data_IF_768097190012
#
_entry.id   IF_768097190012
#
_cell.length_a   1.000
_cell.length_b   1.000
_cell.length_c   1.000
_cell.angle_alpha   90.00
_cell.angle_beta   90.00
_cell.angle_gamma   90.00
#
_symmetry.space_group_name_H-M   'P 1'
#
loop_
_entity.id
_entity.type
_entity.pdbx_description
1 polymer ?
#
# COMPACT_ATOMS: atom_id res chain seq x y z
N UNK A 1 15.72 6.94 39.86
CA UNK A 1 15.33 5.56 39.79
C UNK A 1 16.10 4.97 38.72
N UNK A 2 17.24 4.41 39.07
CA UNK A 2 18.42 3.35 38.75
C UNK A 2 17.32 1.84 37.28
N UNK A 3 17.16 2.62 35.67
CA UNK A 3 16.92 1.63 35.19
C UNK A 3 17.84 -0.02 35.15
N UNK A 4 17.43 -0.93 35.40
CA UNK A 4 17.91 -2.10 34.73
C UNK A 4 18.30 -2.62 33.43
N UNK A 5 19.50 -2.86 33.17
CA UNK A 5 19.80 -3.52 32.18
C UNK A 5 19.22 -4.59 32.00
N UNK A 6 18.11 -4.68 30.77
CA UNK A 6 17.85 -6.31 30.38
C UNK A 6 19.19 -7.40 30.08
N UNK A 7 19.13 -8.54 30.94
CA UNK A 7 19.93 -9.69 30.47
C UNK A 7 19.71 -10.42 29.27
N UNK A 8 21.12 -10.34 28.80
CA UNK A 8 21.00 -11.77 27.23
C UNK A 8 19.79 -12.37 27.09
N UNK A 9 19.32 -12.99 27.61
CA UNK A 9 18.30 -14.13 27.87
C UNK A 9 17.16 -13.42 27.76
N UNK A 10 16.82 -11.97 28.51
CA UNK A 10 15.71 -11.33 28.26
C UNK A 10 15.25 -10.72 26.76
N UNK A 11 16.55 -10.20 26.42
CA UNK A 11 16.84 -9.77 24.94
C UNK A 11 16.76 -10.58 23.83
N UNK A 12 17.10 -11.71 24.16
CA UNK A 12 16.69 -13.04 23.05
C UNK A 12 15.58 -13.04 23.06
N UNK A 13 14.72 -13.65 24.21
CA UNK A 13 13.19 -14.04 24.41
C UNK A 13 12.39 -12.79 23.26
N UNK A 14 13.15 -11.41 24.02
CA UNK A 14 12.36 -10.23 23.76
C UNK A 14 12.43 -10.55 21.72
N UNK A 15 13.64 -10.23 21.64
CA UNK A 15 14.22 -10.52 19.88
C UNK A 15 13.22 -12.00 18.89
N UNK A 16 13.02 -12.65 19.46
CA UNK A 16 12.45 -13.96 18.94
C UNK A 16 11.03 -13.70 19.28
N UNK A 17 9.91 -13.01 20.49
CA UNK A 17 8.80 -12.99 20.35
C UNK A 17 8.50 -11.45 19.42
N UNK A 18 9.69 -10.58 19.25
CA UNK A 18 9.30 -9.02 18.37
C UNK A 18 9.78 -9.28 16.76
N UNK A 19 10.53 -10.53 16.66
CA UNK A 19 11.49 -10.44 15.06
C UNK A 19 10.23 -10.47 14.13
N UNK A 20 9.39 -10.38 14.03
CA UNK A 20 8.36 -10.12 12.88
C UNK A 20 8.01 -8.77 12.56
N UNK A 21 7.83 -8.32 13.79
CA UNK A 21 7.51 -7.01 13.65
C UNK A 21 8.93 -6.11 13.35
N UNK A 22 9.78 -6.26 14.05
CA UNK A 22 11.05 -5.83 13.83
C UNK A 22 11.23 -5.59 12.67
N UNK A 23 11.48 -6.87 11.76
CA UNK A 23 11.49 -7.01 10.61
C UNK A 23 10.11 -6.54 9.39
N UNK A 24 9.37 -6.38 9.86
CA UNK A 24 8.38 -5.92 8.83
C UNK A 24 8.57 -4.16 8.87
N UNK A 25 8.60 -3.52 10.01
CA UNK A 25 8.82 -2.04 10.46
C UNK A 25 10.34 -2.26 9.94
N UNK A 26 11.32 -2.34 9.67
CA UNK A 26 12.51 -2.25 9.31
C UNK A 26 12.65 -2.25 7.39
N UNK A 27 11.96 -3.44 7.12
CA UNK A 27 11.57 -3.85 5.65
C UNK A 27 10.53 -2.50 5.09
N UNK A 28 9.71 -2.41 5.63
CA UNK A 28 8.70 -1.14 5.35
C UNK A 28 9.24 0.46 5.15
N UNK A 29 10.40 0.71 6.53
CA UNK A 29 10.92 2.04 6.65
C UNK A 29 12.01 2.02 5.11
N UNK A 30 12.86 0.88 4.90
CA UNK A 30 13.94 0.45 3.84
C UNK A 30 12.92 1.08 2.25
N UNK A 31 11.74 0.33 1.94
CA UNK A 31 11.60 0.41 1.03
C UNK A 31 10.64 1.97 1.21
N UNK A 32 9.99 2.19 1.72
CA UNK A 32 9.03 3.38 2.13
C UNK A 32 9.73 4.80 1.72
N UNK A 33 11.59 4.47 2.69
CA UNK A 33 11.95 5.91 2.67
C UNK A 33 12.45 6.46 1.19
N UNK A 34 12.85 5.26 0.39
CA UNK A 34 13.54 5.25 -1.11
C UNK A 34 12.63 6.11 -2.02
N UNK A 35 11.23 5.27 -1.64
CA UNK A 35 10.60 5.67 -2.96
C UNK A 35 9.67 6.71 -2.42
N UNK A 36 9.80 7.85 -0.94
CA UNK A 36 9.13 9.19 -0.69
C UNK A 36 10.42 10.00 -1.43
N UNK A 37 11.41 9.75 -1.71
CA UNK A 37 12.19 10.04 -2.32
C UNK A 37 12.25 10.32 -4.00
N UNK A 38 11.99 8.86 -4.65
CA UNK A 38 11.80 8.66 -5.94
C UNK A 38 10.82 9.88 -7.10
N UNK A 39 11.47 9.78 -8.24
CA UNK A 39 10.34 10.10 -8.96
C UNK A 39 9.07 9.30 -9.15
N UNK A 40 7.53 9.77 -9.27
CA UNK A 40 6.47 8.99 -8.97
C UNK A 40 6.07 8.85 -10.96
N UNK A 41 6.69 8.98 -11.51
CA UNK A 41 6.51 9.19 -13.31
C UNK A 41 7.31 7.82 -14.31
N UNK A 42 7.04 6.99 -13.65
CA UNK A 42 7.07 5.65 -14.13
C UNK A 42 6.10 4.49 -13.75
N UNK A 43 5.79 3.68 -15.44
CA UNK A 43 5.21 2.71 -15.71
C UNK A 43 3.92 2.89 -15.31
N UNK A 44 2.63 2.28 -14.23
CA UNK A 44 1.64 2.10 -14.34
C UNK A 44 0.98 3.66 -13.18
N UNK A 45 1.87 4.22 -12.50
CA UNK A 45 2.06 5.28 -11.53
C UNK A 45 1.72 6.44 -12.74
N UNK A 46 2.15 6.67 -13.38
CA UNK A 46 1.75 7.69 -14.75
C UNK A 46 0.40 7.75 -14.98
N UNK A 47 -0.02 6.61 -15.22
CA UNK A 47 -1.53 6.70 -15.61
C UNK A 47 -2.61 6.92 -14.50
N UNK A 48 -2.24 6.46 -13.28
CA UNK A 48 -2.94 6.83 -12.23
C UNK A 48 -2.69 7.90 -11.73
N UNK A 49 -1.18 8.81 -11.83
CA UNK A 49 -0.90 10.07 -11.55
C UNK A 49 -2.40 11.01 -12.39
N UNK A 50 -1.80 10.78 -13.84
CA UNK A 50 -2.92 11.56 -14.90
C UNK A 50 -4.02 11.58 -14.52
N UNK A 51 -4.92 10.18 -14.37
CA UNK A 51 -5.90 10.17 -13.55
C UNK A 51 -6.46 10.94 -12.44
N UNK A 52 -5.67 11.07 -11.36
CA UNK A 52 -5.89 11.76 -10.50
C UNK A 52 -5.49 13.30 -10.58
N UNK A 53 -4.83 13.81 -11.48
CA UNK A 53 -4.81 15.04 -12.25
C UNK A 53 -6.04 15.69 -13.03
N UNK A 54 -6.50 14.58 -13.57
CA UNK A 54 -7.94 15.06 -14.45
C UNK A 54 -8.92 14.94 -13.75
N UNK A 55 -9.09 13.89 -12.70
CA UNK A 55 -10.11 14.04 -11.58
C UNK A 55 -10.00 15.33 -10.45
N UNK A 56 -8.70 15.87 -10.44
CA UNK A 56 -8.75 17.05 -9.59
C UNK A 56 -9.50 18.13 -10.46
N UNK A 57 -9.02 18.38 -11.39
CA UNK A 57 -9.33 19.78 -12.57
C UNK A 57 -11.15 19.29 -12.62
N UNK A 58 -11.47 18.35 -12.81
CA UNK A 58 -13.08 18.39 -12.70
C UNK A 58 -13.84 17.92 -11.40
N UNK A 59 -13.30 18.30 -10.65
CA UNK A 59 -13.84 18.04 -9.45
C UNK A 59 -14.55 19.36 -9.31
N UNK A 60 -16.03 19.23 -8.52
CA UNK A 60 -16.47 18.40 -7.89
C UNK A 60 -17.65 17.31 -8.30
N UNK A 61 -17.79 17.48 -10.21
CA UNK A 61 -18.17 16.54 -11.04
C UNK A 61 -17.82 14.65 -10.71
N UNK A 62 -18.77 13.71 -10.39
CA UNK A 62 -18.50 12.56 -9.98
C UNK A 62 -18.42 11.36 -11.39
N UNK A 63 -18.73 12.00 -12.75
CA UNK A 63 -19.04 11.68 -13.58
C UNK A 63 -17.75 11.71 -14.34
N UNK A 64 -16.43 10.99 -15.51
CA UNK A 64 -15.81 11.69 -15.81
C UNK A 64 -15.20 10.93 -17.23
N UNK A 65 -15.17 12.11 -18.20
CA UNK A 65 -14.86 11.24 -19.65
C UNK A 65 -13.60 11.40 -19.74
N UNK A 66 -12.89 11.02 -20.57
CA UNK A 66 -11.41 11.10 -20.75
C UNK A 66 -11.41 11.63 -22.00
N UNK A 67 -10.97 12.16 -22.41
CA UNK A 67 -10.84 12.56 -24.49
C UNK A 67 -9.46 12.36 -24.61
N UNK A 68 -8.84 12.23 -23.45
CA UNK A 68 -7.39 11.78 -23.69
C UNK A 68 -6.91 10.17 -24.33
N UNK A 69 -8.20 9.35 -23.75
CA UNK A 69 -8.03 7.89 -23.76
C UNK A 69 -8.56 7.59 -24.96
N UNK A 70 -7.75 6.46 -25.60
CA UNK A 70 -8.75 5.72 -26.62
C UNK A 70 -10.17 7.08 -27.32
N UNK A 71 -9.56 8.08 -27.67
CA UNK A 71 -10.45 9.22 -27.82
C UNK A 71 -11.95 9.41 -27.31
N UNK A 72 -12.02 8.95 -26.22
CA UNK A 72 -12.86 9.01 -25.30
C UNK A 72 -13.74 7.74 -24.86
N UNK A 73 -13.09 7.45 -23.62
CA UNK A 73 -13.55 6.57 -22.56
C UNK A 73 -14.35 6.92 -21.32
N UNK A 74 -15.18 6.38 -20.21
CA UNK A 74 -15.42 6.82 -19.09
C UNK A 74 -13.84 6.30 -18.18
N UNK A 75 -13.68 7.06 -17.74
CA UNK A 75 -12.03 7.47 -17.24
C UNK A 75 -11.64 6.31 -16.14
N UNK A 76 -13.10 5.85 -15.46
CA UNK A 76 -13.22 4.76 -13.87
C UNK A 76 -12.88 3.06 -14.57
N UNK A 77 -13.05 3.09 -16.17
CA UNK A 77 -13.27 1.90 -16.33
C UNK A 77 -11.32 1.10 -16.55
N UNK A 78 -10.40 2.24 -16.56
CA UNK A 78 -9.14 2.06 -16.26
C UNK A 78 -8.98 1.73 -15.00
N UNK A 79 -9.29 3.22 -14.31
CA UNK A 79 -8.38 3.67 -12.88
C UNK A 79 -10.12 3.63 -12.18
N UNK A 80 -10.08 2.87 -10.78
CA UNK A 80 -11.18 3.40 -10.17
C UNK A 80 -11.25 4.28 -9.01
N UNK A 81 -12.25 5.31 -9.19
CA UNK A 81 -12.28 6.02 -8.78
C UNK A 81 -11.60 6.67 -7.16
N UNK A 82 -11.53 5.84 -6.47
CA UNK A 82 -11.13 5.85 -5.19
C UNK A 82 -9.80 6.20 -4.54
N UNK A 83 -9.09 5.79 -5.22
CA UNK A 83 -7.94 6.18 -5.33
C UNK A 83 -7.40 7.62 -6.03
N UNK A 84 -8.09 7.68 -7.15
CA UNK A 84 -7.80 9.62 -7.32
C UNK A 84 -8.19 10.51 -6.39
N UNK A 85 -9.76 10.04 -5.64
CA UNK A 85 -10.53 11.26 -4.88
C UNK A 85 -9.66 11.49 -3.90
N UNK A 86 -8.66 9.97 -3.22
CA UNK A 86 -7.75 10.20 -2.29
C UNK A 86 -6.77 11.34 -2.19
N UNK A 87 -6.21 11.02 -3.00
CA UNK A 87 -5.49 11.68 -3.52
C UNK A 87 -5.33 13.20 -3.88
N UNK A 88 -6.73 13.19 -4.38
CA UNK A 88 -7.33 14.51 -4.25
C UNK A 88 -7.42 15.20 -3.35
N UNK A 89 -8.64 15.06 -2.45
CA UNK A 89 -8.06 14.84 -0.84
C UNK A 89 -7.25 15.65 -0.13
N UNK A 90 -5.89 14.48 -0.05
CA UNK A 90 -5.13 15.25 0.61
C UNK A 90 -4.06 15.81 -0.07
N UNK A 91 -3.88 16.36 -1.67
CA UNK A 91 -3.10 17.31 -2.19
C UNK A 91 -3.50 18.37 -1.26
N UNK A 92 -4.93 18.68 -1.00
CA UNK A 92 -5.17 20.30 -0.55
C UNK A 92 -4.18 20.58 0.46
N UNK A 93 -3.71 19.33 1.26
CA UNK A 93 -2.90 19.80 2.42
C UNK A 93 -1.54 19.39 2.41
N UNK A 94 -1.04 18.44 1.59
CA UNK A 94 0.16 18.04 1.63
C UNK A 94 1.13 18.28 0.10
N UNK A 95 0.46 18.55 -0.76
CA UNK A 95 0.63 19.25 -2.05
C UNK A 95 0.60 17.63 -3.26
N UNK A 96 0.30 17.95 -4.32
CA UNK A 96 -0.12 16.78 -4.91
C UNK A 96 0.86 15.66 -5.12
N UNK A 97 1.78 15.52 -5.46
CA UNK A 97 2.82 14.47 -5.62
C UNK A 97 3.07 13.92 -4.05
N UNK A 98 3.00 14.72 -3.11
CA UNK A 98 3.05 13.64 -1.79
C UNK A 98 1.79 13.19 -1.30
N UNK A 99 0.88 13.43 -1.59
CA UNK A 99 -0.67 12.91 -1.13
C UNK A 99 -0.60 11.92 -2.21
N UNK A 100 0.07 11.75 -3.25
CA UNK A 100 -0.21 10.38 -4.08
C UNK A 100 0.81 9.53 -3.73
N UNK A 101 2.01 9.59 -3.15
CA UNK A 101 2.90 8.63 -2.65
C UNK A 101 2.01 8.35 -1.59
N UNK A 102 1.57 9.00 -0.85
CA UNK A 102 0.82 9.38 0.78
C UNK A 102 0.01 7.96 0.89
N UNK A 103 -0.98 7.88 -0.76
CA UNK A 103 -2.06 6.97 -0.57
C UNK A 103 -1.59 5.39 -0.58
N UNK A 104 -0.33 5.60 -1.52
CA UNK A 104 0.44 4.13 -2.36
C UNK A 104 0.88 3.40 -0.93
N UNK A 105 1.48 4.39 0.15
CA UNK A 105 1.90 3.90 1.37
C UNK A 105 0.98 3.63 2.50
N UNK A 106 0.25 4.46 2.40
CA UNK A 106 -0.70 4.03 3.19
C UNK A 106 -1.96 2.51 2.39
N UNK A 107 -2.28 2.54 1.26
CA UNK A 107 -2.07 1.12 0.45
C UNK A 107 -1.58 -0.23 0.91
N UNK A 108 -0.54 0.02 1.06
CA UNK A 108 0.51 -1.02 1.26
C UNK A 108 0.67 -0.88 2.98
N UNK A 109 0.54 0.16 3.76
CA UNK A 109 0.30 -0.24 5.62
C UNK A 109 -0.89 -1.16 5.87
N UNK A 110 -1.48 -0.38 5.07
CA UNK A 110 -3.42 -1.20 4.92
C UNK A 110 -3.34 -2.69 5.01
N UNK A 111 -2.63 -3.23 3.92
CA UNK A 111 -2.86 -4.99 3.35
C UNK A 111 -2.53 -5.78 4.44
N UNK A 112 -1.43 -5.29 5.33
CA UNK A 112 -1.28 -6.48 6.66
C UNK A 112 -2.69 -6.51 7.47
N UNK A 113 -2.94 -5.41 8.16
CA UNK A 113 -3.83 -5.43 8.98
C UNK A 113 -5.27 -6.37 7.86
N UNK A 114 -5.87 -5.84 6.58
CA UNK A 114 -6.65 -6.56 5.73
C UNK A 114 -6.39 -7.73 6.04
N UNK A 115 -4.99 -8.52 5.44
CA UNK A 115 -4.96 -10.05 5.85
C UNK A 115 -5.35 -10.32 6.78
N UNK A 116 -4.73 -9.69 8.36
CA UNK A 116 -5.16 -9.92 9.39
C UNK A 116 -6.64 -10.58 9.49
N UNK A 117 -7.64 -9.24 9.41
CA UNK A 117 -8.47 -9.46 9.24
C UNK A 117 -9.42 -10.80 8.51
N UNK A 118 -9.09 -10.75 7.12
CA UNK A 118 -9.75 -11.96 6.29
C UNK A 118 -9.24 -13.24 7.10
N UNK A 119 -7.51 -13.43 7.60
CA UNK A 119 -7.61 -14.44 7.80
C UNK A 119 -8.21 -15.31 9.31
N UNK A 120 -8.38 -13.98 9.92
CA UNK A 120 -8.94 -14.34 11.43
C UNK A 120 -10.66 -14.90 11.39
N UNK A 121 -11.24 -14.94 9.72
CA UNK A 121 -12.37 -14.78 9.92
C UNK A 121 -12.60 -16.15 9.41
N UNK A 122 -11.60 -16.87 8.65
CA UNK A 122 -11.57 -18.57 8.19
C UNK A 122 -10.87 -19.05 9.03
N UNK A 123 -9.86 -18.83 9.85
CA UNK A 123 -8.95 -19.65 10.69
C UNK A 123 -8.66 -19.21 11.87
N UNK A 124 -8.43 -19.92 13.02
CA UNK A 124 -7.74 -19.96 13.90
C UNK A 124 -6.58 -18.78 14.20
N UNK A 125 -6.44 -18.04 15.48
CA UNK A 125 -5.73 -16.97 15.75
C UNK A 125 -4.37 -17.80 15.08
N UNK A 126 -4.21 -18.41 15.81
CA UNK A 126 -2.24 -18.72 15.48
C UNK A 126 -2.08 -19.52 13.81
N UNK A 127 -3.38 -19.78 13.41
CA UNK A 127 -3.14 -20.22 11.84
C UNK A 127 -2.82 -18.50 11.02
N UNK A 128 -3.76 -17.88 11.69
CA UNK A 128 -4.62 -16.22 10.94
C UNK A 128 -2.75 -15.47 10.94
N UNK A 129 -2.15 -15.81 12.03
CA UNK A 129 -0.74 -14.99 12.46
C UNK A 129 0.20 -16.16 11.17
N UNK A 130 0.03 -16.98 11.29
CA UNK A 130 0.99 -18.38 10.36
C UNK A 130 1.25 -17.15 8.81
N UNK A 131 -0.11 -17.50 8.45
CA UNK A 131 -0.50 -17.00 7.50
C UNK A 131 -0.08 -15.25 7.00
N UNK A 132 -0.26 -14.36 7.89
CA UNK A 132 0.06 -12.97 7.80
C UNK A 132 1.55 -13.21 7.64
N UNK A 133 2.80 -13.90 8.03
CA UNK A 133 3.98 -13.63 8.05
C UNK A 133 4.66 -14.54 6.71
N UNK A 134 3.79 -15.48 6.63
CA UNK A 134 4.13 -16.08 4.79
C UNK A 134 3.94 -15.26 4.05
N UNK A 135 2.62 -14.39 3.69
CA UNK A 135 2.10 -13.47 2.84
C UNK A 135 3.27 -11.94 2.82
N UNK A 136 3.10 -11.72 4.20
CA UNK A 136 4.19 -10.64 4.38
C UNK A 136 5.85 -10.76 3.90
N UNK A 137 6.42 -11.98 3.83
CA UNK A 137 7.71 -12.55 3.74
C UNK A 137 7.26 -12.26 1.71
N UNK A 138 6.23 -13.28 1.46
CA UNK A 138 5.87 -13.21 0.09
C UNK A 138 6.19 -11.83 -0.54
N UNK A 139 5.27 -11.01 -0.29
CA UNK A 139 4.83 -9.55 -0.65
C UNK A 139 6.14 -8.63 -0.96
N UNK A 140 7.34 -9.18 0.69
CA UNK A 140 8.38 -8.95 0.53
C UNK A 140 9.18 -8.68 -0.62
N UNK A 141 9.71 -10.08 -0.42
CA UNK A 141 10.80 -10.93 -1.18
C UNK A 141 10.85 -11.42 -2.29
N UNK A 142 9.50 -11.44 -3.30
CA UNK A 142 9.49 -12.08 -4.22
C UNK A 142 9.61 -10.63 -5.25
N UNK A 143 10.39 -11.08 -6.00
CA UNK A 143 10.87 -10.21 -7.20
C UNK A 143 10.07 -10.31 -8.16
N UNK A 144 8.92 -9.42 -8.52
CA UNK A 144 8.04 -9.69 -10.07
C UNK A 144 7.84 -8.43 -10.09
N UNK A 145 8.06 -8.02 -11.49
CA UNK A 145 7.32 -6.94 -12.20
C UNK A 145 6.01 -6.87 -12.42
N UNK A 146 5.42 -8.10 -11.94
CA UNK A 146 3.60 -7.92 -12.21
C UNK A 146 2.94 -7.69 -10.96
N UNK A 147 2.77 -6.85 -10.89
CA UNK A 147 2.32 -6.03 -9.42
C UNK A 147 2.45 -6.70 -8.17
N UNK A 148 1.66 -6.18 -7.33
CA UNK A 148 1.29 -6.67 -5.95
C UNK A 148 2.43 -7.20 -5.44
N UNK A 149 3.37 -7.09 -5.65
CA UNK A 149 4.70 -7.11 -4.70
C UNK A 149 5.37 -5.80 -4.21
N UNK A 150 5.96 -5.72 -2.98
CA UNK A 150 6.60 -4.37 -2.85
C UNK A 150 7.32 -3.47 -3.67
N UNK A 151 8.31 -4.74 -4.44
CA UNK A 151 9.41 -4.34 -5.53
C UNK A 151 8.92 -3.51 -5.82
N UNK A 152 7.56 -4.60 -7.15
CA UNK A 152 7.28 -4.01 -8.34
C UNK A 152 6.17 -2.67 -7.77
N UNK A 153 5.51 -2.60 -6.65
CA UNK A 153 4.70 -1.02 -6.85
C UNK A 153 5.90 0.06 -6.67
N UNK A 154 7.13 -0.22 -5.37
CA UNK A 154 7.63 0.83 -4.40
C UNK A 154 9.28 1.63 -5.79
N UNK A 155 10.16 0.10 -6.57
CA UNK A 155 11.17 0.55 -7.55
C UNK A 155 10.26 0.39 -9.12
N UNK A 156 9.61 -0.44 -9.10
CA UNK A 156 9.05 -0.84 -10.68
C UNK A 156 7.92 0.38 -11.25
N UNK A 157 6.41 0.41 -10.10
CA UNK A 157 6.23 1.81 -10.40
C UNK A 157 4.14 0.69 -11.23
N UNK A 158 4.67 -0.66 -10.46
CA UNK A 158 2.91 -0.95 -11.15
C UNK A 158 2.27 -1.17 -9.90
N UNK A 159 1.32 -0.22 -9.78
CA UNK A 159 0.03 0.04 -8.81
C UNK A 159 -1.33 -1.11 -9.05
N UNK A 160 -0.97 -2.17 -9.61
CA UNK A 160 -2.00 -3.10 -9.32
C UNK A 160 -2.78 -2.88 -8.42
N UNK A 161 -2.65 -2.30 -7.16
CA UNK A 161 -2.93 -2.74 -6.09
C UNK A 161 -3.65 -0.92 -5.28
N UNK A 162 -3.95 -0.49 -6.30
CA UNK A 162 -4.15 1.10 -5.67
C UNK A 162 -5.79 1.12 -4.50
N UNK A 163 -5.02 0.17 -3.59
CA UNK A 163 -6.44 0.29 -2.18
C UNK A 163 -7.21 -1.22 -2.62
N UNK A 164 -7.34 -1.57 -4.07
CA UNK A 164 -8.17 -2.59 -4.16
C UNK A 164 -8.08 -3.62 -3.60
N UNK A 165 -6.89 -4.00 -3.21
CA UNK A 165 -6.99 -5.96 -2.07
C UNK A 165 -6.80 -5.46 -0.71
N UNK A 166 -6.57 -4.23 -0.59
CA UNK A 166 -7.01 -3.78 1.17
C UNK A 166 -8.28 -4.17 1.29
N UNK A 167 -9.20 -3.62 0.38
CA UNK A 167 -10.82 -3.42 0.55
C UNK A 167 -11.87 -4.67 0.49
N UNK A 168 -11.07 -5.36 -0.52
CA UNK A 168 -11.59 -6.47 -1.07
C UNK A 168 -11.12 -7.71 0.00
N UNK A 169 -10.01 -7.84 0.34
CA UNK A 169 -9.83 -8.43 1.68
C UNK A 169 -10.51 -8.27 2.85
N UNK A 170 -10.85 -6.79 2.97
CA UNK A 170 -11.46 -6.09 4.20
C UNK A 170 -13.43 -6.96 4.02
N UNK A 171 -13.37 -6.62 2.89
CA UNK A 171 -14.92 -6.93 2.44
C UNK A 171 -15.69 -8.36 2.46
N UNK A 172 -14.36 -9.31 1.88
CA UNK A 172 -14.41 -10.73 1.79
C UNK A 172 -14.08 -11.72 3.40
N UNK A 173 -13.96 -10.61 3.99
CA UNK A 173 -13.29 -10.58 5.83
C UNK A 173 -14.56 -10.75 6.56
N UNK A 174 -15.48 -9.84 6.40
CA UNK A 174 -16.44 -9.41 6.97
C UNK A 174 -17.44 -10.26 7.40
#
# INVERSE_FOLDING_TARGET
MKQKIPTKKELFAFLKNNLWTILFTLLFFCLTIPFITSNADHWDMVGHKFSAELQKEMAPNIYFFNPYFFTGVDEFTSYPPLFGWLVILFSYILGFTVAFKFIIILSWISLPFAYTYYARSIQNKRQATIALAIISVYLITTIQHIGTTYISTFLVGNLANALAMPFFLMTIGA
#
